data_IF_885463650164
#
_entry.id   IF_885463650164
#
_cell.length_a   1.000
_cell.length_b   1.000
_cell.length_c   1.000
_cell.angle_alpha   90.00
_cell.angle_beta   90.00
_cell.angle_gamma   90.00
#
_symmetry.space_group_name_H-M   'P 1'
#
loop_
_entity.id
_entity.type
_entity.pdbx_description
1 polymer ?
#
# COMPACT_ATOMS: atom_id res chain seq x y z
N UNK A 1 -13.13 9.78 -2.20
CA UNK A 1 -12.19 10.49 -3.53
C UNK A 1 -11.96 11.14 -4.40
N UNK A 2 -13.59 10.30 -5.19
CA UNK A 2 -13.59 10.80 -6.63
C UNK A 2 -14.77 12.37 -6.51
N UNK A 3 -15.43 12.21 -5.54
CA UNK A 3 -15.91 13.50 -4.82
C UNK A 3 -15.14 14.65 -4.56
N UNK A 4 -14.16 14.08 -3.82
CA UNK A 4 -13.65 15.35 -3.72
C UNK A 4 -11.87 15.71 -4.17
N UNK A 5 -12.41 14.94 -5.56
CA UNK A 5 -11.47 15.49 -7.00
C UNK A 5 -12.30 16.09 -7.80
N UNK A 6 -14.05 15.77 -7.64
CA UNK A 6 -14.47 16.86 -8.45
C UNK A 6 -14.82 18.28 -7.67
N UNK A 7 -14.96 17.86 -6.85
CA UNK A 7 -14.74 19.39 -5.81
C UNK A 7 -13.43 20.26 -5.72
N UNK A 8 -12.51 19.68 -6.69
CA UNK A 8 -11.01 20.54 -6.65
C UNK A 8 -10.30 20.17 -5.61
N UNK A 9 -10.53 19.15 -4.83
CA UNK A 9 -9.89 18.77 -3.24
C UNK A 9 -8.59 18.04 -4.05
N UNK A 10 -7.50 18.49 -3.32
CA UNK A 10 -6.26 17.84 -3.49
C UNK A 10 -5.78 16.65 -2.36
N UNK A 11 -5.60 15.50 -3.15
CA UNK A 11 -5.29 14.16 -2.74
C UNK A 11 -4.31 13.77 -2.33
N UNK A 12 -3.89 13.83 -1.15
CA UNK A 12 -2.14 13.11 -0.92
C UNK A 12 -2.89 11.96 -0.23
N UNK A 13 -1.99 10.88 -0.75
CA UNK A 13 -2.13 9.54 -0.72
C UNK A 13 -0.50 9.18 0.65
N UNK A 14 -0.38 8.68 1.82
CA UNK A 14 0.20 7.76 1.79
C UNK A 14 0.40 6.13 1.94
N UNK A 15 1.02 5.72 1.21
CA UNK A 15 0.25 4.31 1.42
C UNK A 15 1.92 2.98 2.29
N UNK A 16 1.68 2.56 3.14
CA UNK A 16 2.57 1.56 3.76
C UNK A 16 1.97 -0.14 2.89
N UNK A 17 3.27 -0.61 2.87
CA UNK A 17 2.94 -1.80 2.28
C UNK A 17 3.84 -2.65 2.81
N UNK A 18 4.03 -4.06 2.76
CA UNK A 18 4.48 -4.95 3.53
C UNK A 18 5.27 -5.88 2.58
N UNK A 19 6.40 -6.51 2.19
CA UNK A 19 6.57 -7.33 1.58
C UNK A 19 5.62 -8.67 1.55
N UNK A 20 4.85 -8.70 2.54
CA UNK A 20 4.21 -10.63 2.40
C UNK A 20 3.23 -10.18 3.47
N UNK A 21 1.85 -10.95 3.25
CA UNK A 21 0.41 -11.43 3.98
C UNK A 21 1.57 -12.02 5.40
N UNK A 22 2.26 -13.10 5.29
CA UNK A 22 2.83 -13.66 6.22
C UNK A 22 3.01 -12.56 7.80
N UNK A 23 3.54 -11.57 7.42
CA UNK A 23 4.42 -10.53 8.08
C UNK A 23 2.73 -9.98 8.53
N UNK A 24 1.84 -9.44 7.75
CA UNK A 24 0.49 -9.11 8.61
C UNK A 24 -0.33 -10.40 9.13
N UNK A 25 -0.33 -11.49 8.84
CA UNK A 25 -0.91 -12.22 10.03
C UNK A 25 -0.22 -12.54 11.27
N UNK A 26 1.34 -12.25 11.21
CA UNK A 26 2.32 -12.26 12.51
C UNK A 26 1.80 -10.69 13.13
N UNK A 27 1.69 -9.95 12.83
CA UNK A 27 1.10 -8.57 13.21
C UNK A 27 0.14 -8.90 14.17
N UNK A 28 -0.99 -9.67 13.41
CA UNK A 28 -2.50 -9.42 13.94
C UNK A 28 -1.84 -10.52 14.83
N UNK A 29 -1.65 -11.76 14.81
CA UNK A 29 -1.33 -12.45 16.02
C UNK A 29 -0.56 -12.00 16.90
N UNK A 30 0.45 -11.41 17.29
CA UNK A 30 0.85 -10.26 18.66
C UNK A 30 0.17 -9.37 18.99
N UNK A 31 -0.87 -8.60 18.10
CA UNK A 31 -1.98 -8.15 18.48
C UNK A 31 -2.86 -8.73 19.13
N UNK A 32 -3.39 -9.73 18.58
CA UNK A 32 -4.62 -10.84 19.85
C UNK A 32 -3.50 -11.08 20.99
N UNK A 33 -2.70 -11.93 21.08
CA UNK A 33 -1.28 -12.11 22.18
C UNK A 33 -1.66 -10.93 23.35
N UNK A 34 -1.70 -9.60 22.94
CA UNK A 34 -2.00 -8.44 23.48
C UNK A 34 -3.35 -7.86 23.69
N UNK A 35 -4.33 -9.15 23.70
CA UNK A 35 -5.50 -8.43 23.98
C UNK A 35 -6.50 -7.64 22.82
N UNK A 36 -5.62 -7.56 21.51
CA UNK A 36 -6.49 -6.65 20.25
C UNK A 36 -7.55 -7.59 19.56
N UNK A 37 -8.11 -7.42 18.71
CA UNK A 37 -9.21 -7.58 17.65
C UNK A 37 -8.32 -8.95 16.55
N UNK A 38 -9.06 -10.08 16.28
CA UNK A 38 -8.72 -10.56 15.43
C UNK A 38 -8.77 -10.67 14.09
N UNK A 39 -8.24 -10.98 13.28
CA UNK A 39 -8.66 -11.18 11.49
C UNK A 39 -8.44 -12.32 10.61
N UNK A 40 -9.04 -12.91 10.59
CA UNK A 40 -8.80 -14.41 9.43
C UNK A 40 -7.74 -14.07 9.08
N UNK A 41 -7.09 -14.91 8.43
CA UNK A 41 -6.49 -15.05 7.70
C UNK A 41 -6.39 -15.37 6.43
N UNK A 42 -6.95 -16.14 5.99
CA UNK A 42 -8.06 -15.91 4.51
C UNK A 42 -8.26 -14.25 4.01
N UNK A 43 -8.79 -13.23 4.66
CA UNK A 43 -9.28 -12.20 5.09
C UNK A 43 -7.86 -11.42 4.70
N UNK A 44 -7.09 -11.66 5.50
CA UNK A 44 -5.69 -10.45 5.37
C UNK A 44 -5.15 -11.06 4.15
N UNK A 45 -5.26 -12.51 3.24
CA UNK A 45 -4.26 -12.61 2.20
C UNK A 45 -5.14 -12.12 1.10
N UNK A 46 -6.34 -11.84 1.24
CA UNK A 46 -7.34 -11.55 -0.05
C UNK A 46 -7.43 -10.04 -0.01
N UNK A 47 -7.29 -9.15 1.39
CA UNK A 47 -7.37 -7.63 1.50
C UNK A 47 -5.83 -7.44 0.90
N UNK A 48 -4.88 -8.41 0.94
CA UNK A 48 -3.46 -8.02 0.70
C UNK A 48 -3.09 -7.46 -0.64
N UNK A 49 -3.98 -8.89 -1.13
CA UNK A 49 -3.67 -9.08 -3.13
C UNK A 49 -4.60 -7.34 -3.50
N UNK A 50 -5.87 -7.78 -3.28
CA UNK A 50 -6.72 -6.39 -3.38
C UNK A 50 -6.17 -5.39 -3.01
N UNK A 51 -5.30 -5.08 -2.00
CA UNK A 51 -4.94 -3.79 -1.93
C UNK A 51 -3.89 -3.32 -2.82
N UNK A 52 -3.11 -3.98 -3.39
CA UNK A 52 -1.93 -3.50 -4.04
C UNK A 52 -2.37 -3.31 -5.92
N UNK A 53 -3.81 -3.77 -6.04
CA UNK A 53 -4.36 -3.75 -7.36
C UNK A 53 -5.37 -2.19 -7.10
N UNK A 54 -5.84 -2.25 -6.04
CA UNK A 54 -6.63 -1.45 -5.92
C UNK A 54 -5.67 0.24 -6.02
N UNK A 55 -4.37 -0.29 -5.11
CA UNK A 55 -3.29 0.92 -5.00
C UNK A 55 -3.12 1.45 -6.71
N UNK A 56 -2.75 0.47 -7.79
CA UNK A 56 -2.68 0.90 -8.97
C UNK A 56 -3.74 1.24 -9.62
N UNK A 57 -4.74 0.97 -9.41
CA UNK A 57 -5.92 0.24 -10.55
C UNK A 57 -7.10 1.72 -10.16
N UNK A 58 -6.77 2.42 -9.08
CA UNK A 58 -7.99 2.67 -8.52
C UNK A 58 -7.47 4.22 -7.72
N UNK A 59 -6.60 4.14 -6.82
CA UNK A 59 -5.80 4.98 -5.88
C UNK A 59 -5.19 5.63 -7.00
N UNK A 60 -4.30 5.63 -7.40
CA UNK A 60 -2.63 6.17 -8.38
C UNK A 60 -4.04 7.09 -8.69
N UNK A 61 -4.65 6.42 -9.34
CA UNK A 61 -5.19 7.98 -10.80
C UNK A 61 -6.04 9.21 -10.18
N UNK A 62 -6.62 8.69 -8.75
CA UNK A 62 -7.14 9.84 -7.87
C UNK A 62 -6.08 10.59 -7.64
N UNK A 63 -4.66 10.35 -6.92
CA UNK A 63 -4.37 11.51 -5.86
C UNK A 63 -3.14 12.22 -6.98
N UNK A 64 -3.07 13.54 -6.42
CA UNK A 64 -2.25 14.70 -7.08
C UNK A 64 -0.71 14.38 -6.77
N UNK A 65 -0.31 13.55 -5.12
CA UNK A 65 0.52 13.33 -4.92
C UNK A 65 0.27 11.97 -4.58
N UNK A 66 1.60 11.19 -4.15
CA UNK A 66 1.71 9.57 -3.65
C UNK A 66 2.89 9.41 -3.05
N UNK A 67 2.90 9.06 -1.56
CA UNK A 67 4.10 7.85 -1.24
C UNK A 67 4.07 6.88 -0.93
N UNK A 68 5.02 5.61 -1.24
CA UNK A 68 4.68 4.70 -0.74
C UNK A 68 5.64 4.33 -0.15
N UNK A 69 5.74 3.89 1.05
CA UNK A 69 6.83 2.93 1.78
C UNK A 69 6.59 1.56 2.60
N UNK A 70 7.74 0.95 2.33
CA UNK A 70 8.04 -0.47 3.04
C UNK A 70 8.36 -0.40 4.73
N UNK A 71 7.22 -1.16 5.32
CA UNK A 71 6.96 -0.95 6.42
C UNK A 71 7.49 -2.38 7.09
N UNK A 72 7.91 -2.99 6.48
CA UNK A 72 8.19 -4.61 6.80
C UNK A 72 9.21 -4.41 7.76
N UNK A 73 10.43 -3.50 8.01
CA UNK A 73 11.46 -3.82 9.05
C UNK A 73 10.74 -2.55 9.90
N UNK A 74 11.75 -2.10 11.06
CA UNK A 74 11.74 -0.80 11.76
C UNK A 74 11.97 0.29 10.96
N UNK A 75 12.95 -0.33 10.38
CA UNK A 75 13.12 1.43 9.85
C UNK A 75 12.36 1.38 8.26
N UNK A 76 11.32 2.84 8.29
CA UNK A 76 10.44 2.71 7.22
C UNK A 76 11.37 3.73 6.21
N UNK A 77 11.03 2.93 5.07
CA UNK A 77 11.89 3.72 4.20
C UNK A 77 10.86 3.66 2.23
N UNK A 78 11.73 4.26 1.78
CA UNK A 78 10.59 5.34 0.87
C UNK A 78 10.62 4.27 -0.34
N UNK A 79 9.90 3.34 -1.49
CA UNK A 79 9.74 2.15 -2.31
C UNK A 79 10.01 3.48 -3.80
N UNK A 80 8.95 3.99 -3.71
CA UNK A 80 8.52 5.09 -4.65
C UNK A 80 7.28 6.35 -4.19
N UNK A 81 7.67 7.79 -5.06
CA UNK A 81 6.80 8.40 -4.92
C UNK A 81 6.47 9.09 -5.91
N UNK A 82 5.37 10.23 -6.16
CA UNK A 82 5.32 11.12 -6.85
C UNK A 82 4.54 12.31 -6.73
N UNK A 83 5.40 12.97 -6.86
CA UNK A 83 5.45 14.43 -5.98
C UNK A 83 4.43 15.14 -6.96
N UNK A 84 4.21 16.47 -6.91
CA UNK A 84 2.73 17.04 -6.94
C UNK A 84 3.38 17.86 -8.60
N UNK A 85 2.92 17.41 -9.76
CA UNK A 85 2.99 17.95 -10.84
C UNK A 85 4.10 17.13 -11.80
N UNK A 86 5.10 15.89 -11.18
CA UNK A 86 5.88 15.24 -11.27
C UNK A 86 5.51 14.38 -11.99
N UNK A 87 6.58 13.47 -12.71
CA UNK A 87 6.60 11.77 -12.92
C UNK A 87 7.17 11.43 -11.67
N UNK A 88 6.16 10.07 -11.49
CA UNK A 88 6.60 9.16 -10.24
C UNK A 88 8.79 8.84 -10.17
N UNK A 89 9.03 8.46 -8.84
CA UNK A 89 10.76 8.49 -8.68
C UNK A 89 10.43 7.22 -7.74
N UNK A 90 11.07 5.98 -8.44
CA UNK A 90 11.36 4.78 -8.07
C UNK A 90 12.65 4.48 -7.38
N UNK A 91 12.56 4.48 -5.98
CA UNK A 91 13.66 4.14 -5.32
C UNK A 91 14.28 2.86 -5.49
N UNK A 92 13.46 1.84 -4.99
CA UNK A 92 13.27 0.52 -5.10
C UNK A 92 12.70 -0.21 -6.17
N UNK A 93 13.34 -0.27 -6.70
CA UNK A 93 12.65 -0.79 -8.23
C UNK A 93 12.03 -2.39 -8.23
N UNK A 94 12.85 -3.31 -7.25
CA UNK A 94 12.67 -4.32 -7.11
C UNK A 94 11.25 -4.36 -6.22
N UNK A 95 11.27 -3.79 -5.51
CA UNK A 95 9.88 -3.86 -4.66
C UNK A 95 8.84 -3.13 -4.84
N UNK A 96 9.25 -2.11 -5.82
CA UNK A 96 7.84 -1.62 -6.69
C UNK A 96 7.23 -2.59 -7.55
N UNK A 97 8.49 -3.67 -8.27
CA UNK A 97 7.84 -4.67 -8.84
C UNK A 97 6.94 -5.60 -8.59
N UNK A 98 7.08 -5.60 -7.29
CA UNK A 98 6.42 -6.82 -6.77
C UNK A 98 4.75 -5.71 -6.18
N UNK A 99 5.14 -4.49 -6.04
CA UNK A 99 3.53 -3.86 -5.45
C UNK A 99 2.54 -4.16 -6.58
N UNK A 100 3.35 -4.02 -8.24
CA UNK A 100 2.63 -3.19 -9.37
C UNK A 100 1.97 -4.41 -10.42
N UNK A 101 3.28 -5.68 -10.37
CA UNK A 101 2.93 -6.60 -11.37
C UNK A 101 1.70 -7.29 -10.04
N UNK A 102 0.72 -7.94 -10.82
CA UNK A 102 -0.17 -8.93 -10.58
C UNK A 102 0.35 -10.15 -11.25
N UNK A 103 -0.01 -11.17 -9.82
CA UNK A 103 0.42 -12.54 -9.84
C UNK A 103 -0.49 -13.51 -11.20
N UNK A 104 -0.97 -12.44 -12.40
CA UNK A 104 -0.97 -13.45 -13.22
C UNK A 104 -0.48 -13.94 -13.96
N UNK A 105 0.07 -15.48 -13.90
CA UNK A 105 0.15 -16.14 -14.66
C UNK A 105 -0.02 -17.05 -13.85
#
# INVERSE_FOLDING_TARGET
>A
MRDCKNQGYQINLIYFWLQSPELAIARVRRRVESGGHNIPEDVIRRRYQRGRKNLTDLYFPLCNRWIVYDNSSLNLQIIAECPLNQDPIIYQPQLWTQITTSDDE
#
